data_IF_715380199160
#
_entry.id   IF_715380199160
#
_cell.length_a   1.000
_cell.length_b   1.000
_cell.length_c   1.000
_cell.angle_alpha   90.00
_cell.angle_beta   90.00
_cell.angle_gamma   90.00
#
_symmetry.space_group_name_H-M   'P 1'
#
loop_
_entity.id
_entity.type
_entity.pdbx_description
1 polymer ?
#
# COMPACT_ATOMS: atom_id res chain seq x y z
N UNK A 1 -55.55 -19.94 39.72
CA UNK A 1 -54.57 -19.91 39.55
C UNK A 1 -53.54 -18.94 39.88
N UNK A 2 -53.15 -18.98 41.54
CA UNK A 2 -51.90 -19.57 41.98
C UNK A 2 -50.81 -18.98 41.38
N UNK A 3 -49.90 -18.22 41.83
CA UNK A 3 -49.29 -18.08 43.10
C UNK A 3 -48.32 -16.93 43.05
N UNK A 4 -48.12 -16.04 43.77
CA UNK A 4 -47.16 -15.73 44.95
C UNK A 4 -45.67 -15.71 44.71
N UNK A 5 -44.92 -14.96 44.62
CA UNK A 5 -44.50 -14.54 45.97
C UNK A 5 -43.71 -12.97 45.53
N UNK A 6 -43.81 -12.19 47.08
CA UNK A 6 -43.04 -10.74 47.29
C UNK A 6 -42.00 -11.26 47.38
N UNK A 7 -41.14 -10.19 47.12
CA UNK A 7 -40.25 -9.86 48.20
C UNK A 7 -40.12 -7.87 48.00
N UNK A 8 -40.40 -7.23 48.77
CA UNK A 8 -39.95 -5.90 49.49
C UNK A 8 -38.90 -5.87 50.67
N UNK A 9 -37.66 -5.55 50.59
CA UNK A 9 -37.03 -4.88 51.29
C UNK A 9 -36.05 -3.81 50.77
N UNK A 10 -36.74 -2.78 50.60
CA UNK A 10 -35.84 -1.23 51.00
C UNK A 10 -35.65 -1.06 52.49
N UNK A 11 -34.60 -0.68 52.73
CA UNK A 11 -34.51 -0.09 53.79
C UNK A 11 -33.01 -0.16 54.45
N UNK A 12 -31.80 0.24 54.73
CA UNK A 12 -30.82 0.55 55.47
C UNK A 12 -30.24 -0.42 56.25
N UNK A 13 -29.13 -0.14 55.80
CA UNK A 13 -27.50 0.18 56.94
C UNK A 13 -26.49 0.25 56.09
N UNK A 14 -26.06 1.60 56.68
CA UNK A 14 -24.43 2.60 56.81
C UNK A 14 -23.84 2.02 57.67
N UNK A 15 -23.08 0.46 57.92
CA UNK A 15 -22.14 0.17 58.35
C UNK A 15 -20.73 0.26 58.36
N UNK A 16 -19.91 1.65 59.11
CA UNK A 16 -18.59 1.69 59.01
C UNK A 16 -17.61 0.71 59.20
N UNK A 17 -17.56 -0.63 58.76
CA UNK A 17 -16.91 -1.79 59.00
C UNK A 17 -15.22 -1.61 58.62
N UNK A 18 -14.75 -0.97 59.34
CA UNK A 18 -13.13 -0.84 59.04
C UNK A 18 -12.05 -1.85 59.16
N UNK A 19 -11.66 -2.49 58.25
CA UNK A 19 -10.24 -3.47 58.35
C UNK A 19 -10.82 -4.72 57.90
N UNK A 20 -9.53 -5.40 57.26
CA UNK A 20 -9.47 -6.83 56.49
C UNK A 20 -10.32 -6.67 55.40
N UNK A 21 -10.06 -6.95 54.34
CA UNK A 21 -10.47 -7.14 52.92
C UNK A 21 -8.93 -7.16 51.61
N UNK A 22 -7.80 -6.30 52.58
CA UNK A 22 -6.05 -6.79 51.35
C UNK A 22 -5.89 -8.14 51.57
N UNK A 23 -6.02 -9.25 52.52
CA UNK A 23 -5.08 -10.59 52.47
C UNK A 23 -5.83 -11.51 51.90
N UNK A 24 -7.59 -11.54 51.30
CA UNK A 24 -7.96 -12.23 50.55
C UNK A 24 -7.66 -12.72 49.15
N UNK A 25 -7.03 -11.51 48.27
CA UNK A 25 -6.80 -11.52 47.03
C UNK A 25 -5.09 -12.19 46.83
N UNK A 26 -4.45 -12.52 47.76
CA UNK A 26 -3.35 -13.22 47.72
C UNK A 26 -4.32 -14.72 47.84
N UNK A 27 -5.02 -15.13 46.67
CA UNK A 27 -5.50 -16.51 46.79
C UNK A 27 -4.19 -17.30 46.47
N UNK A 28 -3.41 -17.57 46.77
CA UNK A 28 -2.82 -19.00 47.00
C UNK A 28 -2.01 -19.39 45.99
N UNK A 29 -1.25 -18.81 44.89
CA UNK A 29 -1.06 -19.04 43.62
C UNK A 29 0.76 -20.08 44.06
N UNK A 30 0.67 -20.40 45.38
CA UNK A 30 2.07 -21.01 46.05
C UNK A 30 1.45 -22.61 46.00
N UNK A 31 0.27 -22.64 46.13
CA UNK A 31 -0.34 -23.69 46.56
C UNK A 31 -0.83 -25.30 45.69
N UNK A 32 -1.18 -24.52 44.11
CA UNK A 32 -1.17 -25.02 43.41
C UNK A 32 -0.58 -25.81 42.89
N UNK A 33 -0.71 -26.87 42.32
CA UNK A 33 0.26 -28.16 41.72
C UNK A 33 0.61 -27.06 40.13
N UNK A 34 2.32 -27.53 39.96
CA UNK A 34 3.03 -27.02 38.61
C UNK A 34 2.06 -26.94 37.48
N UNK A 35 0.77 -28.33 37.02
CA UNK A 35 -0.13 -28.47 36.10
C UNK A 35 -1.47 -27.33 36.42
N UNK A 36 -1.57 -27.05 37.43
CA UNK A 36 -2.73 -26.08 37.80
C UNK A 36 -2.32 -25.03 37.30
N UNK A 37 -0.76 -24.53 37.41
CA UNK A 37 -0.32 -22.91 37.28
C UNK A 37 -0.33 -23.18 35.85
N UNK A 38 0.31 -24.20 35.09
CA UNK A 38 0.75 -24.29 33.65
C UNK A 38 -1.04 -24.48 32.68
N UNK A 39 -2.12 -24.50 33.54
CA UNK A 39 -3.12 -24.70 32.62
C UNK A 39 -3.94 -23.49 32.95
N UNK A 40 -3.94 -22.71 34.22
CA UNK A 40 -4.41 -21.25 34.42
C UNK A 40 -3.66 -20.16 33.20
N UNK A 41 -2.50 -20.28 33.37
CA UNK A 41 -1.03 -19.69 32.55
C UNK A 41 -1.57 -19.69 31.27
N UNK A 42 -1.61 -21.24 30.46
CA UNK A 42 -2.03 -20.93 29.04
C UNK A 42 -3.63 -20.92 28.67
N UNK A 43 -5.03 -20.87 29.69
CA UNK A 43 -5.86 -20.18 29.78
C UNK A 43 -5.65 -18.58 29.49
N UNK A 44 -4.84 -18.39 30.42
CA UNK A 44 -4.94 -16.62 30.17
C UNK A 44 -4.05 -16.51 29.01
N UNK A 45 -3.08 -17.34 28.76
CA UNK A 45 -1.98 -16.73 27.01
C UNK A 45 -3.52 -17.24 25.99
N UNK A 46 -4.33 -17.89 26.14
CA UNK A 46 -5.09 -17.76 25.19
C UNK A 46 -6.29 -16.62 25.32
N UNK A 47 -6.61 -16.10 26.86
CA UNK A 47 -7.48 -15.06 26.70
C UNK A 47 -6.74 -13.92 26.01
N UNK A 48 -5.52 -13.40 26.21
CA UNK A 48 -5.14 -12.50 25.61
C UNK A 48 -4.74 -12.38 24.21
N UNK A 49 -4.46 -13.70 23.83
CA UNK A 49 -4.60 -13.86 22.50
C UNK A 49 -5.54 -13.75 21.81
N UNK A 50 -6.84 -13.62 21.99
CA UNK A 50 -8.27 -13.56 21.87
C UNK A 50 -8.58 -12.34 21.56
N UNK A 51 -8.26 -11.14 22.16
CA UNK A 51 -8.55 -9.70 21.99
C UNK A 51 -7.52 -9.18 21.43
N UNK A 52 -6.45 -9.95 21.26
CA UNK A 52 -5.32 -9.24 19.71
C UNK A 52 -6.12 -9.85 18.60
N UNK A 53 -6.32 -11.29 18.45
CA UNK A 53 -7.43 -11.96 17.28
C UNK A 53 -8.42 -11.19 17.09
N UNK A 54 -9.63 -10.80 17.99
CA UNK A 54 -10.42 -9.85 17.50
C UNK A 54 -10.55 -8.47 17.14
N UNK A 55 -9.69 -7.95 17.57
CA UNK A 55 -9.16 -6.45 17.06
C UNK A 55 -8.37 -7.14 15.37
N UNK A 56 -7.51 -7.98 15.04
CA UNK A 56 -7.22 -8.05 13.81
C UNK A 56 -8.76 -8.61 12.79
N UNK A 57 -9.41 -9.42 13.30
CA UNK A 57 -10.81 -10.28 13.12
C UNK A 57 -11.84 -8.61 12.41
N UNK A 58 -11.50 -7.76 13.28
CA UNK A 58 -12.50 -6.28 12.83
C UNK A 58 -12.08 -5.55 12.14
N UNK A 59 -10.49 -5.73 12.09
CA UNK A 59 -10.02 -4.87 11.02
C UNK A 59 -10.31 -5.44 9.37
N UNK A 60 -9.79 -6.82 9.50
CA UNK A 60 -9.97 -7.61 8.19
C UNK A 60 -11.48 -7.60 7.94
N UNK A 61 -12.58 -7.44 8.75
CA UNK A 61 -13.86 -8.18 8.67
C UNK A 61 -14.31 -6.82 7.71
N UNK A 62 -14.00 -5.43 8.34
CA UNK A 62 -14.08 -4.18 7.63
C UNK A 62 -13.28 -3.77 6.27
N UNK A 63 -12.41 -4.35 6.39
CA UNK A 63 -11.79 -4.41 4.98
C UNK A 63 -12.18 -5.76 4.21
N UNK A 64 -13.00 -6.68 4.33
CA UNK A 64 -13.74 -7.18 2.97
C UNK A 64 -14.97 -7.07 3.01
N UNK A 65 -15.49 -6.43 3.99
CA UNK A 65 -17.00 -6.27 3.38
C UNK A 65 -16.65 -4.70 2.56
N UNK A 66 -15.56 -4.02 2.81
CA UNK A 66 -15.33 -2.65 1.92
C UNK A 66 -14.59 -2.66 0.59
N UNK A 67 -13.82 -4.10 0.43
CA UNK A 67 -13.92 -4.53 -0.48
C UNK A 67 -14.64 -5.57 -1.43
N UNK A 68 -15.58 -6.16 -0.97
CA UNK A 68 -16.50 -6.70 -1.28
C UNK A 68 -17.67 -5.46 -2.37
N UNK A 69 -18.02 -4.81 -1.24
CA UNK A 69 -18.94 -3.47 -1.85
C UNK A 69 -18.11 -2.93 -3.15
N UNK A 70 -16.75 -2.52 -2.71
CA UNK A 70 -16.18 -1.63 -3.80
C UNK A 70 -16.22 -2.66 -4.76
N UNK A 71 -15.83 -3.53 -5.11
CA UNK A 71 -15.91 -5.09 -6.26
C UNK A 71 -17.56 -4.72 -7.03
N UNK A 72 -18.63 -4.63 -6.34
CA UNK A 72 -20.05 -4.64 -6.93
C UNK A 72 -20.33 -3.72 -7.23
N UNK A 73 -19.89 -2.64 -6.81
CA UNK A 73 -20.08 -0.99 -7.26
C UNK A 73 -19.33 -0.86 -8.45
N UNK A 74 -17.72 -1.36 -8.41
CA UNK A 74 -17.56 -1.12 -9.91
C UNK A 74 -18.01 -1.93 -11.12
N UNK A 75 -18.62 -3.15 -10.76
CA UNK A 75 -19.09 -4.09 -12.06
C UNK A 75 -20.13 -3.54 -11.79
N UNK A 76 -21.03 -3.31 -10.80
CA UNK A 76 -22.64 -2.44 -11.48
C UNK A 76 -22.27 -0.97 -11.86
N UNK A 77 -21.77 -0.46 -11.87
CA UNK A 77 -21.23 0.86 -12.47
C UNK A 77 -20.35 0.58 -13.98
N UNK A 78 -19.54 -0.54 -14.07
CA UNK A 78 -19.37 -0.75 -15.89
C UNK A 78 -20.18 -1.42 -16.12
N UNK A 79 -21.47 -2.15 -15.20
CA UNK A 79 -22.48 -2.50 -16.64
C UNK A 79 -23.47 -1.74 -16.82
N UNK A 80 -23.24 -0.48 -16.06
CA UNK A 80 -24.54 0.67 -15.84
C UNK A 80 -23.84 1.84 -17.06
N UNK A 81 -22.90 2.13 -16.81
CA UNK A 81 -22.00 2.98 -17.13
C UNK A 81 -21.01 2.75 -17.83
N UNK A 82 -20.84 2.21 -19.50
CA UNK A 82 -19.18 1.61 -19.85
C UNK A 82 -18.85 2.93 -20.48
N UNK A 83 -19.28 4.24 -20.92
CA UNK A 83 -18.66 5.20 -21.36
C UNK A 83 -17.91 5.55 -20.25
N UNK A 84 -18.15 5.94 -19.15
CA UNK A 84 -18.01 6.47 -18.11
C UNK A 84 -16.63 6.11 -17.33
N UNK A 85 -16.80 4.05 -17.16
CA UNK A 85 -16.04 3.39 -16.67
C UNK A 85 -14.80 3.28 -17.02
N UNK A 86 -14.88 3.46 -18.86
CA UNK A 86 -13.62 3.39 -19.68
C UNK A 86 -12.59 4.75 -19.33
N UNK A 87 -14.19 5.80 -19.47
CA UNK A 87 -13.10 6.92 -19.05
C UNK A 87 -12.09 7.10 -17.74
N UNK A 88 -12.74 6.86 -16.79
CA UNK A 88 -12.07 6.89 -15.51
C UNK A 88 -10.69 5.89 -15.51
N UNK A 89 -10.74 4.73 -16.05
CA UNK A 89 -10.03 3.76 -15.89
C UNK A 89 -9.05 4.03 -17.02
N UNK A 90 -8.71 4.90 -17.67
CA UNK A 90 -8.50 5.38 -19.03
C UNK A 90 -7.23 6.49 -17.90
N UNK A 91 -8.41 7.39 -17.35
CA UNK A 91 -8.24 8.67 -16.49
C UNK A 91 -6.87 7.93 -15.39
N UNK A 92 -7.19 6.94 -14.64
CA UNK A 92 -6.16 6.53 -13.66
C UNK A 92 -5.06 6.22 -14.30
N UNK A 93 -5.16 5.07 -15.18
CA UNK A 93 -3.70 4.36 -15.52
C UNK A 93 -2.89 5.37 -16.34
N UNK A 94 -3.53 6.38 -16.94
CA UNK A 94 -2.48 7.91 -17.48
C UNK A 94 -2.44 8.78 -15.87
N UNK A 95 -2.46 8.78 -15.12
CA UNK A 95 -2.45 9.52 -13.80
C UNK A 95 -1.20 8.53 -12.39
N UNK A 96 -1.12 7.86 -12.96
CA UNK A 96 -0.23 6.69 -12.08
C UNK A 96 0.81 7.15 -12.20
N UNK A 97 1.52 6.98 -13.43
CA UNK A 97 3.11 7.66 -13.75
C UNK A 97 3.57 8.53 -13.18
N UNK A 98 2.40 9.78 -13.28
CA UNK A 98 2.56 11.34 -12.99
C UNK A 98 2.49 11.69 -11.77
N UNK A 99 1.71 10.63 -10.91
CA UNK A 99 1.90 10.99 -9.45
C UNK A 99 2.98 10.11 -9.23
N UNK A 100 3.86 9.17 -9.08
CA UNK A 100 4.82 8.74 -9.04
C UNK A 100 6.39 9.32 -9.40
N UNK A 101 5.97 9.80 -10.94
CA UNK A 101 7.06 10.97 -11.25
C UNK A 101 7.48 12.00 -10.30
N UNK A 102 6.35 12.87 -10.02
CA UNK A 102 5.96 13.97 -9.47
C UNK A 102 6.94 13.96 -8.18
N UNK A 103 6.41 12.94 -7.70
CA UNK A 103 7.07 12.35 -6.18
C UNK A 103 8.85 12.26 -6.06
N UNK A 104 9.30 11.75 -7.41
CA UNK A 104 10.58 11.40 -7.62
C UNK A 104 10.97 12.80 -7.89
N UNK A 105 10.68 14.26 -8.18
CA UNK A 105 10.98 15.14 -9.03
C UNK A 105 11.83 15.18 -10.27
N UNK A 106 11.20 14.28 -10.57
CA UNK A 106 12.27 14.16 -12.30
C UNK A 106 11.37 15.03 -13.44
N UNK A 107 11.84 16.21 -13.02
CA UNK A 107 11.22 17.55 -14.00
C UNK A 107 11.29 17.21 -16.06
N UNK A 108 12.37 16.39 -16.25
CA UNK A 108 12.66 16.39 -17.69
C UNK A 108 10.91 15.33 -18.04
N UNK A 109 11.11 13.93 -17.58
CA UNK A 109 10.10 13.20 -17.90
C UNK A 109 8.48 14.12 -17.21
N UNK A 110 8.10 14.81 -16.69
CA UNK A 110 7.35 15.41 -16.39
C UNK A 110 6.93 16.68 -17.36
N UNK A 111 7.94 17.51 -17.79
CA UNK A 111 8.09 18.42 -19.10
C UNK A 111 7.64 17.67 -20.40
N UNK A 112 8.30 16.72 -20.87
CA UNK A 112 7.25 15.33 -22.01
C UNK A 112 6.48 14.98 -21.73
N UNK A 113 5.84 14.67 -20.71
CA UNK A 113 4.61 14.21 -20.71
C UNK A 113 3.70 15.00 -20.46
N UNK A 114 3.53 16.41 -19.97
CA UNK A 114 2.88 17.30 -20.17
C UNK A 114 2.55 17.69 -21.75
N UNK A 115 3.60 18.17 -22.56
CA UNK A 115 3.39 18.29 -23.96
C UNK A 115 2.97 16.90 -24.37
N UNK A 116 3.16 15.92 -24.40
CA UNK A 116 2.61 14.41 -24.99
C UNK A 116 0.71 14.54 -25.11
N UNK A 117 0.79 15.09 -23.35
CA UNK A 117 -0.93 15.06 -23.19
C UNK A 117 -1.38 15.95 -23.59
N UNK A 118 -0.97 17.50 -23.61
CA UNK A 118 -1.69 18.70 -24.17
C UNK A 118 -2.02 18.44 -25.44
N UNK A 119 -1.11 18.09 -26.23
CA UNK A 119 -0.74 17.73 -27.75
C UNK A 119 -2.61 16.60 -27.69
N UNK A 120 -2.34 15.09 -27.24
CA UNK A 120 -3.47 14.45 -27.27
C UNK A 120 -4.44 14.51 -26.63
N UNK A 121 -4.74 15.63 -26.11
CA UNK A 121 -5.85 16.40 -25.60
C UNK A 121 -6.35 16.89 -26.77
N UNK A 122 -5.98 18.16 -27.29
CA UNK A 122 -6.17 18.88 -28.34
C UNK A 122 -6.92 18.05 -29.91
N UNK A 123 -6.38 16.91 -29.86
CA UNK A 123 -6.59 16.59 -31.13
C UNK A 123 -7.95 15.44 -30.56
N UNK A 124 -7.81 14.73 -28.80
CA UNK A 124 -9.13 14.39 -28.93
C UNK A 124 -10.05 15.36 -28.52
N UNK A 125 -10.21 16.75 -28.36
CA UNK A 125 -10.47 17.32 -28.36
C UNK A 125 -11.55 18.14 -29.48
N UNK A 126 -10.50 17.68 -30.68
CA UNK A 126 -11.22 17.85 -31.79
C UNK A 126 -11.70 16.90 -32.58
N UNK A 127 -11.43 16.08 -32.38
CA UNK A 127 -12.46 14.26 -32.55
C UNK A 127 -13.25 14.67 -31.87
N UNK A 128 -13.61 15.45 -30.87
CA UNK A 128 -15.15 14.92 -30.31
C UNK A 128 -16.12 15.83 -30.10
N UNK A 129 -15.84 17.04 -30.40
CA UNK A 129 -16.65 18.13 -31.02
C UNK A 129 -17.66 17.67 -32.46
N UNK A 130 -19.17 17.71 -32.48
CA UNK A 130 -20.18 17.91 -33.16
C UNK A 130 -20.54 19.49 -33.95
N UNK A 131 -21.08 19.13 -34.83
CA UNK A 131 -20.66 18.67 -36.04
C UNK A 131 -19.68 17.70 -36.29
N UNK A 132 -19.10 16.73 -37.00
CA UNK A 132 -17.66 16.27 -37.34
C UNK A 132 -17.27 16.81 -38.86
N UNK A 133 -16.94 17.39 -39.06
CA UNK A 133 -16.14 18.22 -40.01
C UNK A 133 -14.76 17.58 -41.22
N UNK A 134 -15.44 17.59 -41.99
CA UNK A 134 -14.87 16.02 -43.50
C UNK A 134 -13.34 16.45 -43.15
N UNK A 135 -12.84 17.12 -42.33
CA UNK A 135 -11.19 17.53 -41.94
C UNK A 135 -10.74 17.07 -41.04
N UNK A 136 -11.83 16.47 -39.80
CA UNK A 136 -11.19 15.81 -38.79
C UNK A 136 -10.67 14.67 -38.48
N UNK A 137 -10.91 13.60 -39.52
CA UNK A 137 -10.30 12.44 -40.23
C UNK A 137 -8.72 12.46 -40.27
N UNK A 138 -8.76 13.44 -41.02
CA UNK A 138 -7.49 13.79 -41.79
C UNK A 138 -5.80 14.37 -40.80
N UNK A 139 -6.95 14.94 -39.42
CA UNK A 139 -5.86 15.53 -38.47
C UNK A 139 -5.75 14.62 -37.39
N UNK A 140 -6.61 13.73 -37.08
CA UNK A 140 -6.15 12.63 -36.49
C UNK A 140 -5.41 11.37 -37.04
N UNK A 141 -5.23 11.28 -38.52
CA UNK A 141 -4.47 10.63 -38.72
C UNK A 141 -3.13 10.98 -39.09
N UNK A 142 -2.87 12.40 -39.43
CA UNK A 142 -1.50 12.95 -39.77
C UNK A 142 -0.92 13.01 -37.82
N UNK A 143 -1.62 13.18 -36.91
CA UNK A 143 -1.03 13.19 -35.67
C UNK A 143 -0.88 11.37 -35.17
N UNK A 144 -1.74 10.68 -35.54
CA UNK A 144 -1.06 9.08 -35.16
C UNK A 144 -0.16 8.88 -35.83
N UNK A 145 0.21 9.25 -37.01
CA UNK A 145 1.13 9.16 -38.33
C UNK A 145 3.27 10.21 -37.35
N UNK A 146 2.50 11.34 -36.95
CA UNK A 146 3.77 11.62 -36.25
C UNK A 146 4.22 11.41 -35.05
N UNK A 147 3.16 10.91 -34.56
CA UNK A 147 3.33 9.88 -32.86
C UNK A 147 4.29 8.68 -33.15
N UNK A 148 3.48 8.29 -34.29
CA UNK A 148 4.49 6.70 -34.63
C UNK A 148 5.79 7.14 -35.15
N UNK A 149 6.42 8.39 -36.07
CA UNK A 149 6.93 8.65 -36.66
C UNK A 149 8.76 9.45 -34.67
N UNK A 150 7.47 10.03 -34.26
CA UNK A 150 8.24 10.55 -32.68
C UNK A 150 8.37 9.48 -32.09
N UNK A 151 8.00 7.98 -31.98
CA UNK A 151 8.31 6.37 -31.27
C UNK A 151 9.08 5.93 -31.74
N UNK A 152 9.12 5.80 -32.99
CA UNK A 152 10.08 5.21 -33.90
C UNK A 152 11.33 5.89 -33.85
N UNK A 153 11.31 7.07 -34.31
CA UNK A 153 12.78 7.69 -34.18
C UNK A 153 13.67 7.71 -32.77
N UNK A 154 12.76 8.13 -31.71
CA UNK A 154 12.53 8.40 -30.28
C UNK A 154 13.92 6.75 -29.80
N UNK A 155 12.65 5.58 -30.41
CA UNK A 155 12.86 4.09 -30.53
C UNK A 155 14.54 3.87 -30.66
N UNK A 156 14.63 4.37 -31.93
CA UNK A 156 16.17 3.95 -32.12
C UNK A 156 16.71 4.85 -31.65
N UNK A 157 16.98 6.14 -31.55
CA UNK A 157 17.80 7.29 -31.08
C UNK A 157 17.94 5.86 -29.43
N UNK A 158 16.85 5.64 -28.85
CA UNK A 158 17.28 5.15 -27.23
C UNK A 158 17.79 3.93 -27.85
N UNK A 159 17.70 3.55 -28.82
CA UNK A 159 18.70 2.22 -28.97
C UNK A 159 19.92 2.40 -29.37
N UNK A 160 20.33 3.14 -30.43
CA UNK A 160 21.70 3.63 -30.85
C UNK A 160 22.58 4.30 -29.40
N UNK A 161 22.06 5.00 -28.18
CA UNK A 161 22.45 5.10 -27.51
C UNK A 161 23.05 4.22 -25.96
N UNK A 162 21.60 3.45 -26.12
CA UNK A 162 22.22 1.95 -25.66
C UNK A 162 23.50 0.90 -26.11
N UNK A 163 23.56 0.84 -27.02
CA UNK A 163 24.56 0.26 -28.53
C UNK A 163 25.69 0.77 -28.05
N UNK A 164 25.46 2.40 -28.36
CA UNK A 164 26.76 3.19 -28.29
C UNK A 164 27.61 3.10 -26.34
N UNK A 165 26.10 2.92 -25.88
CA UNK A 165 27.03 3.22 -24.51
C UNK A 165 27.67 1.22 -23.99
N UNK A 166 27.54 0.36 -25.23
CA UNK A 166 27.40 -0.98 -24.70
C UNK A 166 29.18 -1.21 -25.45
N UNK A 167 29.20 -0.44 -26.55
CA UNK A 167 30.04 -1.39 -27.22
C UNK A 167 31.46 0.26 -27.03
N UNK A 168 31.20 1.01 -26.44
CA UNK A 168 32.17 1.17 -25.32
C UNK A 168 32.55 2.74 -24.91
N UNK A 169 31.95 3.80 -24.93
CA UNK A 169 32.30 4.40 -24.79
C UNK A 169 32.02 4.50 -23.06
N UNK A 170 31.37 3.88 -22.60
CA UNK A 170 32.00 4.08 -21.03
C UNK A 170 32.89 2.72 -20.93
N UNK A 171 33.59 1.97 -21.44
CA UNK A 171 34.91 1.27 -21.57
C UNK A 171 36.00 2.51 -21.49
N UNK A 172 36.06 3.18 -22.37
CA UNK A 172 37.09 4.22 -22.75
C UNK A 172 37.41 5.16 -21.52
N UNK A 173 36.21 5.48 -20.62
CA UNK A 173 36.07 6.34 -19.43
C UNK A 173 36.49 5.33 -18.19
N UNK A 174 35.81 4.23 -18.48
CA UNK A 174 36.05 3.21 -16.95
C UNK A 174 37.48 2.31 -17.31
N UNK A 175 38.58 2.85 -18.24
CA UNK A 175 39.80 2.59 -18.08
C UNK A 175 40.55 3.26 -17.88
N UNK A 176 40.08 4.53 -17.93
CA UNK A 176 41.12 5.34 -17.08
C UNK A 176 40.96 5.72 -15.80
N UNK A 177 41.77 5.85 -15.01
CA UNK A 177 42.42 4.99 -14.39
C UNK A 177 41.90 4.67 -12.77
N UNK A 178 40.72 4.04 -12.32
CA UNK A 178 39.63 3.46 -11.12
C UNK A 178 39.97 2.11 -10.74
N UNK A 179 40.32 1.35 -12.06
CA UNK A 179 40.38 -0.22 -11.79
C UNK A 179 41.97 -0.62 -10.78
N UNK A 180 42.33 0.15 -10.44
CA UNK A 180 43.55 0.46 -9.63
C UNK A 180 43.33 0.55 -8.66
N UNK A 181 42.26 0.56 -7.83
CA UNK A 181 42.40 1.41 -6.51
C UNK A 181 40.97 0.36 -5.60
N UNK A 182 39.96 -0.05 -6.40
CA UNK A 182 39.13 -0.75 -5.86
C UNK A 182 38.77 -2.23 -6.47
N UNK A 183 39.43 -3.26 -5.93
CA UNK A 183 38.72 -4.23 -6.58
C UNK A 183 37.31 -4.52 -6.06
N UNK A 184 36.57 -4.63 -6.39
CA UNK A 184 34.86 -5.28 -5.98
C UNK A 184 34.44 -5.65 -6.91
N UNK A 185 33.68 -6.51 -7.00
CA UNK A 185 32.96 -6.90 -8.12
C UNK A 185 31.06 -6.42 -8.05
N UNK A 186 30.51 -5.82 -9.39
CA UNK A 186 29.80 -5.37 -9.15
C UNK A 186 28.19 -6.08 -8.89
N UNK A 187 28.27 -7.38 -8.50
CA UNK A 187 27.02 -8.02 -8.35
C UNK A 187 26.43 -8.31 -6.54
N UNK A 188 26.72 -7.24 -5.95
CA UNK A 188 26.58 -6.34 -4.49
C UNK A 188 25.50 -5.71 -4.60
N UNK A 189 25.59 -4.51 -5.12
CA UNK A 189 24.69 -3.55 -5.13
C UNK A 189 23.02 -3.83 -5.56
N UNK A 190 22.52 -5.19 -6.27
CA UNK A 190 21.49 -5.33 -6.05
C UNK A 190 20.73 -6.31 -5.40
N UNK A 191 21.40 -7.47 -4.40
CA UNK A 191 21.32 -7.41 -3.51
C UNK A 191 20.64 -6.83 -2.13
N UNK A 192 21.86 -5.79 -2.18
CA UNK A 192 21.83 -4.91 -1.05
C UNK A 192 20.66 -3.64 -1.27
N UNK A 193 19.74 -3.51 -3.21
CA UNK A 193 18.60 -2.97 -3.11
C UNK A 193 17.46 -4.10 -2.70
N UNK A 194 17.22 -4.99 -3.12
CA UNK A 194 16.45 -6.06 -2.57
C UNK A 194 15.94 -6.34 -1.40
N UNK A 195 17.18 -6.37 -0.05
CA UNK A 195 17.61 -6.43 1.29
C UNK A 195 17.12 -4.84 1.44
N UNK A 196 17.06 -4.34 1.49
CA UNK A 196 16.46 -2.64 1.86
C UNK A 196 15.29 -2.38 1.45
N UNK A 197 14.75 -3.04 0.54
CA UNK A 197 13.24 -3.13 -0.12
C UNK A 197 12.32 -3.71 1.16
N UNK A 198 12.92 -4.91 1.29
CA UNK A 198 12.23 -6.09 2.15
C UNK A 198 12.30 -5.41 3.78
N UNK A 199 13.51 -4.97 4.31
CA UNK A 199 13.60 -4.15 5.37
C UNK A 199 12.65 -3.06 5.70
N UNK A 200 12.40 -2.92 4.98
CA UNK A 200 11.03 -1.68 4.79
C UNK A 200 9.75 -1.65 5.00
N UNK A 201 9.70 -3.28 4.88
CA UNK A 201 7.83 -3.29 5.01
C UNK A 201 7.99 -4.16 6.25
N UNK A 202 8.86 -4.59 6.79
CA UNK A 202 8.71 -5.66 8.23
C UNK A 202 9.75 -4.91 9.44
N UNK A 203 9.32 -3.84 9.84
CA UNK A 203 9.39 -3.31 10.82
C UNK A 203 8.32 -3.00 11.75
N UNK A 204 7.86 -3.98 12.61
CA UNK A 204 6.74 -3.25 13.96
C UNK A 204 7.91 -2.33 14.71
N UNK A 205 7.03 -1.45 15.29
CA UNK A 205 7.98 -0.92 16.04
C UNK A 205 8.36 -2.02 17.59
N UNK A 206 8.89 -2.07 17.63
CA UNK A 206 9.68 -3.07 19.25
C UNK A 206 9.56 -1.82 20.38
N UNK A 207 9.09 -1.60 21.30
CA UNK A 207 9.42 -0.70 22.26
C UNK A 207 10.74 -1.16 23.48
N UNK A 208 11.85 -0.02 23.58
CA UNK A 208 12.84 -0.32 24.50
C UNK A 208 12.58 -1.32 26.02
N UNK A 209 13.25 -2.16 26.05
CA UNK A 209 13.93 -3.06 27.29
C UNK A 209 14.78 -2.10 27.87
N UNK A 210 14.48 -2.56 29.25
CA UNK A 210 15.01 -1.25 30.21
C UNK A 210 16.79 -2.20 30.29
N UNK A 211 17.98 -1.37 30.63
CA UNK A 211 19.22 -1.90 30.80
C UNK A 211 19.04 -2.77 32.14
N UNK A 212 19.84 -3.44 32.26
CA UNK A 212 20.24 -3.86 33.73
C UNK A 212 21.82 -3.69 33.18
N UNK A 213 22.26 -3.01 33.76
CA UNK A 213 23.21 -3.03 35.42
C UNK A 213 24.09 -1.57 35.92
#
# INVERSE_FOLDING_TARGET
>A
MAGVFEVEVDGVEHDHGHGHHDEAQQIDLSQLSAEEKWRLEHARMHAKHKGHEAMHAEMVLILIVTLVIAQLLLVQWKQRHPKSYNLVTLFQMWVVPLYFTTKLHWWRFLATWFIFSAVTALVTFRATRKPLDCTTPRLVYKWFLLLYKMSYTTGIVGYSVVMFTLFGINLIFRNFPLKAVSGQPAHTQWEQWCRRLSNSVTRPSLPPHPIQE
#
